data_IF_592082450397
#
_entry.id   IF_592082450397
#
_cell.length_a   1.000
_cell.length_b   1.000
_cell.length_c   1.000
_cell.angle_alpha   90.00
_cell.angle_beta   90.00
_cell.angle_gamma   90.00
#
_symmetry.space_group_name_H-M   'P 1'
#
loop_
_entity.id
_entity.type
_entity.pdbx_description
1 polymer ?
#
# COMPACT_ATOMS: atom_id res chain seq x y z
N UNK A 1 23.81 14.92 -10.60
CA UNK A 1 22.71 13.95 -9.88
C UNK A 1 22.83 13.30 -8.38
N UNK A 2 21.86 13.04 -7.94
CA UNK A 2 21.98 12.40 -6.76
C UNK A 2 22.48 11.07 -6.75
N UNK A 3 23.36 10.00 -5.97
CA UNK A 3 23.76 8.94 -6.33
C UNK A 3 22.50 7.98 -5.93
N UNK A 4 22.55 6.77 -6.64
CA UNK A 4 21.66 5.78 -6.33
C UNK A 4 22.35 5.09 -5.27
N UNK A 5 21.20 5.04 -3.64
CA UNK A 5 21.89 4.15 -2.74
C UNK A 5 20.92 3.01 -2.41
N UNK A 6 21.44 2.20 -1.67
CA UNK A 6 20.70 0.85 -0.79
C UNK A 6 20.30 1.12 0.60
N UNK A 7 18.87 0.85 0.73
CA UNK A 7 19.32 0.48 2.28
C UNK A 7 17.78 -0.79 2.44
N UNK A 8 18.08 -1.48 3.55
CA UNK A 8 16.22 -2.14 4.25
C UNK A 8 15.84 -1.58 4.93
N UNK A 9 14.75 -1.90 4.82
CA UNK A 9 13.28 -0.93 5.16
C UNK A 9 13.13 -2.29 6.17
N UNK A 10 12.55 -1.68 7.42
CA UNK A 10 12.27 -2.24 8.51
C UNK A 10 11.03 -3.72 8.22
N UNK A 11 11.15 -4.60 8.93
CA UNK A 11 10.50 -5.81 8.53
C UNK A 11 9.28 -5.92 9.49
N UNK A 12 8.39 -6.47 9.79
CA UNK A 12 7.60 -6.97 10.57
C UNK A 12 5.99 -7.10 10.72
N UNK A 13 5.27 -7.41 11.33
CA UNK A 13 3.59 -7.66 11.00
C UNK A 13 3.27 -6.24 9.67
N UNK A 14 2.36 -6.23 8.73
CA UNK A 14 1.55 -5.71 8.39
C UNK A 14 0.53 -6.10 8.02
N UNK A 15 -0.47 -4.88 8.10
CA UNK A 15 -2.15 -5.39 7.60
C UNK A 15 -1.88 -4.92 5.52
N UNK A 16 -2.63 -5.57 4.81
CA UNK A 16 -2.19 -5.10 3.30
C UNK A 16 -3.90 -5.18 2.61
N UNK A 17 -3.79 -4.17 1.82
CA UNK A 17 -4.96 -4.54 0.76
C UNK A 17 -4.45 -4.46 -0.77
N UNK A 18 -5.29 -4.93 -1.18
CA UNK A 18 -5.16 -5.09 -2.89
C UNK A 18 -6.13 -3.77 -3.46
N UNK A 19 -5.98 -3.13 -3.68
CA UNK A 19 -6.80 -1.95 -5.00
C UNK A 19 -6.46 -2.17 -5.86
N UNK A 20 -7.93 -2.28 -6.71
CA UNK A 20 -8.02 -2.69 -7.87
C UNK A 20 -8.97 -1.47 -8.60
N UNK A 21 -8.13 -0.92 -9.75
CA UNK A 21 -8.92 0.09 -10.30
C UNK A 21 -7.79 1.32 -10.06
N UNK A 22 -8.25 2.43 -10.58
CA UNK A 22 -7.38 3.97 -11.20
C UNK A 22 -6.96 4.73 -9.35
N UNK A 23 -5.55 5.17 -9.75
CA UNK A 23 -4.93 5.25 -8.42
C UNK A 23 -5.83 6.47 -7.49
N UNK A 24 -6.47 6.99 -8.51
CA UNK A 24 -6.75 8.50 -7.78
C UNK A 24 -8.34 8.21 -6.74
N UNK A 25 -8.31 6.71 -6.93
CA UNK A 25 -9.74 6.09 -6.32
C UNK A 25 -9.15 5.04 -4.70
N UNK A 26 -7.54 5.24 -5.07
CA UNK A 26 -7.07 4.32 -4.00
C UNK A 26 -7.10 5.04 -2.32
N UNK A 27 -7.62 5.94 -2.21
CA UNK A 27 -8.00 6.48 -1.00
C UNK A 27 -9.22 5.51 -0.05
N UNK A 28 -9.92 4.87 -1.12
CA UNK A 28 -11.38 3.97 -0.49
C UNK A 28 -10.40 2.68 -0.11
N UNK A 29 -9.66 2.40 -0.72
CA UNK A 29 -8.95 1.17 0.05
C UNK A 29 -7.93 1.61 1.55
N UNK A 30 -7.35 3.00 1.53
CA UNK A 30 -6.57 3.31 2.40
C UNK A 30 -7.78 3.21 3.55
N UNK A 31 -9.06 4.10 3.29
CA UNK A 31 -10.04 3.86 4.85
C UNK A 31 -10.47 2.89 5.09
N UNK A 32 -10.56 1.32 4.03
CA UNK A 32 -10.52 0.37 4.16
C UNK A 32 -9.93 -0.55 5.30
N UNK A 33 -8.24 -0.27 4.61
CA UNK A 33 -7.69 -0.61 5.86
C UNK A 33 -7.07 -0.38 7.15
N UNK A 34 -7.18 0.94 6.79
CA UNK A 34 -7.27 1.70 8.88
C UNK A 34 -8.44 1.55 9.28
N UNK A 35 -9.56 1.47 9.01
CA UNK A 35 -10.68 1.08 9.57
C UNK A 35 -10.66 -0.56 10.20
N UNK A 36 -10.11 -1.70 9.19
CA UNK A 36 -9.59 -2.63 9.77
C UNK A 36 -8.56 -2.82 10.68
N UNK A 37 -7.41 -2.29 10.47
CA UNK A 37 -6.72 -1.92 11.98
C UNK A 37 -7.19 -1.33 12.95
N UNK A 38 -8.01 -0.29 12.97
CA UNK A 38 -8.91 0.13 14.46
C UNK A 38 -10.03 -0.86 14.62
N UNK A 39 -10.83 -1.41 13.95
CA UNK A 39 -11.58 -2.21 14.69
C UNK A 39 -10.93 -3.47 15.09
N UNK A 40 -9.73 -4.06 14.82
CA UNK A 40 -8.58 -5.37 15.19
C UNK A 40 -7.65 -4.62 16.29
N UNK A 41 -8.22 -3.52 16.90
CA UNK A 41 -7.28 -2.95 18.21
C UNK A 41 -5.88 -2.88 17.72
N UNK A 42 -5.18 -2.50 16.57
CA UNK A 42 -3.82 -2.51 16.17
C UNK A 42 -3.62 -0.89 16.43
N UNK A 43 -2.52 -0.96 16.24
CA UNK A 43 -1.78 0.71 16.22
C UNK A 43 -0.51 0.87 15.11
N UNK A 44 -0.80 1.76 14.33
CA UNK A 44 -0.14 2.42 13.10
C UNK A 44 1.60 2.80 12.95
N UNK A 45 2.39 1.93 12.97
CA UNK A 45 3.73 1.40 13.48
C UNK A 45 4.75 2.43 12.59
N UNK A 46 4.13 3.24 11.51
CA UNK A 46 5.45 3.06 10.46
C UNK A 46 4.73 3.78 9.39
N UNK A 47 5.33 4.45 8.38
CA UNK A 47 5.26 4.48 6.59
C UNK A 47 3.80 3.68 6.20
N UNK A 48 3.35 3.92 5.39
CA UNK A 48 2.67 2.80 4.43
C UNK A 48 3.67 2.80 3.06
N UNK A 49 3.52 1.43 2.42
CA UNK A 49 4.23 1.39 1.46
C UNK A 49 2.95 0.96 0.31
N UNK A 50 3.46 1.22 -0.92
CA UNK A 50 2.69 0.69 -1.49
C UNK A 50 3.71 -0.52 -3.36
N UNK A 51 2.80 -1.46 -3.53
CA UNK A 51 3.83 -1.97 -4.37
C UNK A 51 2.43 -1.76 -5.46
N UNK A 52 3.41 -1.45 -7.33
CA UNK A 52 2.41 -1.14 -8.09
C UNK A 52 2.16 -3.23 -8.90
N UNK A 53 1.54 -3.87 -9.33
CA UNK A 53 1.63 -5.21 -9.15
C UNK A 53 1.98 -5.37 -11.51
N UNK A 54 1.32 -4.61 -11.88
CA UNK A 54 1.31 -4.63 -13.03
C UNK A 54 1.15 -2.99 -13.60
N UNK A 55 1.95 -3.28 -14.96
CA UNK A 55 2.51 -1.77 -15.92
C UNK A 55 1.02 -0.54 -16.34
N UNK A 56 0.82 0.43 -16.13
CA UNK A 56 -0.34 1.29 -15.96
C UNK A 56 0.22 1.90 -17.63
N UNK A 57 1.02 1.28 -18.28
CA UNK A 57 0.93 1.19 -19.77
C UNK A 57 0.54 0.12 -20.59
N UNK A 58 -0.14 -0.77 -19.80
CA UNK A 58 -0.31 -2.06 -20.13
C UNK A 58 -1.82 -2.55 -20.70
N UNK A 59 -2.01 -2.02 -19.31
CA UNK A 59 -3.53 -2.50 -18.81
C UNK A 59 -4.35 -1.14 -18.81
N UNK A 60 -5.64 -1.19 -18.75
CA UNK A 60 -6.40 -0.11 -18.35
C UNK A 60 -6.34 0.31 -17.02
N UNK A 61 -6.85 1.38 -16.81
CA UNK A 61 -6.74 1.91 -15.31
C UNK A 61 -7.93 1.44 -14.36
N UNK A 62 -8.83 0.25 -14.84
CA UNK A 62 -9.58 -0.47 -14.12
C UNK A 62 -9.31 -1.59 -13.68
N UNK A 63 -8.28 -2.11 -14.38
CA UNK A 63 -7.42 -3.06 -14.35
C UNK A 63 -5.86 -3.43 -13.69
N UNK A 64 -5.65 -1.79 -13.26
CA UNK A 64 -4.67 -1.50 -12.18
C UNK A 64 -4.71 -2.36 -10.57
N UNK A 65 -3.41 -3.12 -10.42
CA UNK A 65 -3.44 -3.58 -9.18
C UNK A 65 -2.02 -2.92 -8.30
N UNK A 66 -3.22 -2.50 -6.78
CA UNK A 66 -1.51 -2.16 -5.96
C UNK A 66 -2.37 -2.53 -4.87
N UNK A 67 -1.05 -3.01 -4.08
CA UNK A 67 -0.92 -3.46 -3.08
C UNK A 67 -0.33 -2.22 -1.82
N UNK A 68 -1.48 -2.08 -0.80
CA UNK A 68 -1.10 -0.77 -0.24
C UNK A 68 -1.08 -1.87 1.54
N UNK A 69 0.24 -1.47 2.19
CA UNK A 69 0.95 -2.34 3.52
C UNK A 69 0.44 -1.21 4.26
N UNK A 70 0.37 -1.26 5.60
CA UNK A 70 0.71 -0.48 6.52
C UNK A 70 1.02 -1.24 7.75
N UNK A 71 2.38 -0.82 8.65
CA UNK A 71 2.79 -1.16 9.65
C UNK A 71 2.16 -1.34 10.54
N UNK A 72 1.81 -2.44 11.69
CA UNK A 72 1.25 -2.94 12.57
C UNK A 72 2.13 -3.44 13.82
N UNK A 73 1.09 -2.63 14.85
CA UNK A 73 1.74 -2.84 16.69
C UNK A 73 0.88 -3.56 17.34
#
# INVERSE_FOLDING_TARGET
>A
MEDITCRELPGGPMARIVHKGPYEKSADAYKKLFAWVAENHKKIAGPTREVYLNDPKKVPPEELLTEIYAPVA
#
